data_IF_771468130886
#
_entry.id   IF_771468130886
#
_cell.length_a   1.000
_cell.length_b   1.000
_cell.length_c   1.000
_cell.angle_alpha   90.00
_cell.angle_beta   90.00
_cell.angle_gamma   90.00
#
_symmetry.space_group_name_H-M   'P 1'
#
loop_
_entity.id
_entity.type
_entity.pdbx_description
1 polymer ?
#
# COMPACT_ATOMS: atom_id res chain seq x y z
N UNK A 1 -35.81 28.80 -15.00
CA UNK A 1 -35.22 27.80 -15.53
C UNK A 1 -36.01 26.70 -16.14
N UNK A 2 -36.03 26.03 -16.99
CA UNK A 2 -36.91 24.97 -17.38
C UNK A 2 -36.39 23.59 -16.67
N UNK A 3 -37.08 22.55 -16.29
CA UNK A 3 -36.57 21.44 -15.96
C UNK A 3 -35.21 20.84 -16.10
N UNK A 4 -35.54 20.73 -18.46
CA UNK A 4 -34.55 20.37 -18.64
C UNK A 4 -32.72 21.32 -18.88
N UNK A 5 -32.74 22.53 -18.46
CA UNK A 5 -31.60 23.40 -18.44
C UNK A 5 -31.12 22.67 -16.91
N UNK A 6 -32.32 22.80 -15.52
CA UNK A 6 -31.26 22.54 -14.65
C UNK A 6 -30.87 21.02 -14.89
N UNK A 7 -31.41 19.84 -15.35
CA UNK A 7 -30.70 18.79 -15.36
C UNK A 7 -29.33 19.15 -16.55
N UNK A 8 -29.57 19.38 -17.46
CA UNK A 8 -28.33 19.96 -18.10
C UNK A 8 -27.39 20.39 -17.93
N UNK A 9 -27.30 21.51 -16.94
CA UNK A 9 -26.54 22.73 -15.84
C UNK A 9 -25.50 21.51 -14.90
N UNK A 10 -26.63 20.60 -14.47
CA UNK A 10 -26.37 19.54 -12.86
C UNK A 10 -25.27 18.84 -13.76
N UNK A 11 -25.90 17.84 -14.91
CA UNK A 11 -24.71 16.73 -15.97
C UNK A 11 -23.43 17.34 -16.46
N UNK A 12 -23.48 18.98 -16.48
CA UNK A 12 -21.90 19.97 -16.87
C UNK A 12 -21.18 19.60 -15.68
N UNK A 13 -21.65 20.18 -14.24
CA UNK A 13 -21.14 20.18 -13.14
C UNK A 13 -20.75 19.28 -12.58
N UNK A 14 -21.97 17.96 -12.55
CA UNK A 14 -20.92 16.32 -12.74
C UNK A 14 -20.11 15.98 -13.68
N UNK A 15 -19.88 15.81 -14.68
CA UNK A 15 -18.82 15.48 -15.92
C UNK A 15 -17.80 17.08 -15.38
N UNK A 16 -17.95 17.99 -15.14
CA UNK A 16 -16.58 18.53 -14.60
C UNK A 16 -15.82 18.02 -13.99
N UNK A 17 -16.56 17.81 -12.24
CA UNK A 17 -15.94 17.02 -11.41
C UNK A 17 -15.45 15.98 -11.50
N UNK A 18 -16.66 15.10 -11.92
CA UNK A 18 -15.76 13.75 -12.80
C UNK A 18 -14.55 13.99 -13.52
N UNK A 19 -14.20 15.00 -14.20
CA UNK A 19 -13.00 15.06 -15.21
C UNK A 19 -12.00 15.03 -14.14
N UNK A 20 -12.36 16.43 -13.29
CA UNK A 20 -11.35 17.12 -12.45
C UNK A 20 -10.84 16.08 -11.70
N UNK A 21 -11.82 15.47 -10.70
CA UNK A 21 -11.04 14.18 -9.67
C UNK A 21 -10.36 13.49 -10.57
N UNK A 22 -10.79 12.64 -11.95
CA UNK A 22 -10.02 11.84 -12.27
C UNK A 22 -8.88 12.16 -13.19
N UNK A 23 -8.59 13.78 -13.56
CA UNK A 23 -7.49 13.87 -13.97
C UNK A 23 -6.51 14.66 -13.43
N UNK A 24 -6.99 15.51 -12.66
CA UNK A 24 -6.27 16.75 -11.60
C UNK A 24 -5.69 15.90 -10.58
N UNK A 25 -7.32 15.87 -9.48
CA UNK A 25 -7.11 15.49 -8.23
C UNK A 25 -6.59 14.06 -7.77
N UNK A 26 -6.51 12.90 -8.99
CA UNK A 26 -5.81 11.54 -8.91
C UNK A 26 -4.18 11.70 -9.23
N UNK A 27 -3.76 13.01 -9.63
CA UNK A 27 -2.85 12.24 -10.23
C UNK A 27 -1.50 13.75 -8.89
N UNK A 28 -2.05 14.17 -7.92
CA UNK A 28 -2.08 15.67 -7.35
C UNK A 28 -0.45 14.67 -6.52
N UNK A 29 0.34 15.61 -6.41
CA UNK A 29 1.23 15.53 -5.91
C UNK A 29 1.82 16.40 -4.67
N UNK A 30 0.91 16.42 -3.45
CA UNK A 30 1.19 16.65 -2.32
C UNK A 30 3.11 16.95 -1.95
N UNK A 31 3.47 18.10 -1.43
CA UNK A 31 4.60 17.85 -0.43
C UNK A 31 4.49 17.28 0.81
N UNK A 32 5.38 16.42 1.11
CA UNK A 32 5.16 15.68 2.36
C UNK A 32 6.57 16.25 3.45
N UNK A 33 6.64 15.76 4.58
CA UNK A 33 7.92 16.19 5.38
C UNK A 33 7.67 14.88 5.99
N UNK A 34 8.80 13.92 5.95
CA UNK A 34 8.42 12.65 6.69
C UNK A 34 9.30 13.28 8.44
N UNK A 35 8.34 12.62 9.23
CA UNK A 35 8.82 12.76 10.71
C UNK A 35 10.06 12.19 11.16
N UNK A 36 10.69 12.66 11.54
CA UNK A 36 12.13 12.64 12.15
C UNK A 36 12.26 11.70 13.83
N UNK A 37 11.65 10.84 13.46
CA UNK A 37 11.80 9.89 14.86
C UNK A 37 12.92 8.45 14.74
N UNK A 38 13.29 8.12 15.11
CA UNK A 38 14.24 7.19 15.17
C UNK A 38 13.52 5.72 15.54
N UNK A 39 14.02 4.32 14.62
CA UNK A 39 13.18 3.85 14.85
C UNK A 39 11.23 3.85 14.35
N UNK A 40 10.86 4.32 13.53
CA UNK A 40 9.60 4.78 13.03
C UNK A 40 9.72 4.52 11.41
N UNK A 41 8.61 3.08 11.20
CA UNK A 41 8.32 2.92 9.93
C UNK A 41 7.17 3.64 9.55
N UNK A 42 7.29 4.30 8.28
CA UNK A 42 6.60 5.09 7.72
C UNK A 42 5.47 4.40 6.80
N UNK A 43 3.93 4.76 6.52
CA UNK A 43 3.14 4.44 5.59
C UNK A 43 3.86 4.17 4.28
N UNK A 44 4.18 3.39 3.61
CA UNK A 44 4.52 3.49 1.96
C UNK A 44 3.33 4.23 1.21
N UNK A 45 2.16 4.33 1.51
CA UNK A 45 1.30 4.80 0.50
C UNK A 45 0.05 5.57 1.50
N UNK A 46 -0.78 6.14 0.80
CA UNK A 46 -2.09 6.82 1.26
C UNK A 46 -3.22 5.95 0.75
N UNK A 47 -3.83 5.66 2.04
CA UNK A 47 -4.91 4.82 2.58
C UNK A 47 -6.08 4.16 3.17
N UNK A 48 -6.38 3.20 3.67
CA UNK A 48 -7.20 2.52 4.55
C UNK A 48 -6.14 1.53 5.14
N UNK A 49 -5.79 1.23 6.59
CA UNK A 49 -5.06 -0.11 6.74
C UNK A 49 -6.48 -1.17 6.68
N UNK A 50 -6.21 -2.33 5.77
CA UNK A 50 -7.27 -3.43 5.54
C UNK A 50 -7.15 -4.77 6.80
N UNK A 51 -5.60 -4.68 7.10
CA UNK A 51 -5.50 -5.94 8.12
C UNK A 51 -3.62 -5.59 8.33
N UNK A 52 -3.60 -6.66 9.59
CA UNK A 52 -2.23 -6.05 9.99
C UNK A 52 -2.37 -8.15 10.77
N UNK A 53 -1.57 -8.76 10.07
CA UNK A 53 -1.26 -9.76 10.44
C UNK A 53 0.12 -10.46 10.62
N UNK A 54 0.46 -11.26 11.87
CA UNK A 54 1.59 -11.84 11.88
C UNK A 54 1.68 -12.92 10.71
N UNK A 55 2.76 -13.42 10.50
CA UNK A 55 3.48 -14.37 9.88
C UNK A 55 4.19 -15.46 10.77
N UNK A 56 4.12 -16.89 10.18
CA UNK A 56 5.24 -17.13 10.86
C UNK A 56 5.38 -18.69 10.04
N UNK A 57 6.53 -19.37 10.02
CA UNK A 57 7.10 -20.75 9.23
C UNK A 57 6.81 -19.99 8.15
N UNK A 58 7.12 -18.38 7.72
CA UNK A 58 6.80 -18.16 6.05
C UNK A 58 5.17 -17.84 5.72
N UNK A 59 4.77 -18.12 6.75
CA UNK A 59 3.22 -18.65 6.42
C UNK A 59 2.48 -17.22 7.04
N UNK A 60 0.98 -16.58 6.02
CA UNK A 60 0.25 -15.84 6.74
C UNK A 60 -1.37 -16.38 7.18
N UNK A 61 -1.72 -16.74 8.03
CA UNK A 61 -3.39 -17.38 7.78
C UNK A 61 -4.37 -16.93 7.46
N UNK A 62 -5.21 -17.28 6.66
CA UNK A 62 -6.58 -16.57 5.57
C UNK A 62 -7.41 -16.92 6.61
N UNK A 63 -8.20 -16.49 7.25
CA UNK A 63 -9.51 -16.75 8.01
C UNK A 63 -10.37 -17.90 7.51
N UNK A 64 -10.81 -16.90 6.09
CA UNK A 64 -12.25 -17.84 5.61
C UNK A 64 -11.99 -18.49 4.06
N UNK A 65 -11.04 -19.14 4.44
CA UNK A 65 -10.09 -20.33 3.94
C UNK A 65 -10.11 -21.52 4.21
N UNK A 66 -9.46 -21.46 5.38
CA UNK A 66 -8.58 -22.36 6.57
C UNK A 66 -7.47 -22.94 5.48
N UNK A 67 -7.26 -21.77 4.58
CA UNK A 67 -5.86 -22.26 4.13
C UNK A 67 -4.91 -21.06 5.10
N UNK A 68 -3.42 -21.24 4.87
CA UNK A 68 -2.16 -20.63 5.08
C UNK A 68 -1.74 -20.16 3.77
N UNK A 69 -1.30 -19.15 3.43
CA UNK A 69 -0.80 -17.90 2.42
C UNK A 69 0.81 -18.03 2.84
N UNK A 70 1.67 -18.64 1.96
CA UNK A 70 3.00 -18.41 1.73
C UNK A 70 3.32 -17.10 1.30
N UNK A 71 4.37 -16.29 2.18
CA UNK A 71 4.39 -15.05 2.07
C UNK A 71 5.39 -15.08 0.94
N UNK A 72 5.85 -15.86 0.32
CA UNK A 72 6.46 -15.94 -0.62
C UNK A 72 5.63 -15.94 -2.13
N UNK A 73 4.30 -16.19 -1.86
CA UNK A 73 3.66 -16.04 -2.83
C UNK A 73 3.01 -15.01 -2.58
N UNK A 74 2.62 -14.13 -1.61
CA UNK A 74 2.54 -12.63 -1.64
C UNK A 74 3.14 -11.87 -2.10
N UNK A 75 4.44 -12.28 -1.81
CA UNK A 75 5.57 -11.52 -2.45
C UNK A 75 6.05 -11.61 -4.22
N UNK A 76 5.29 -13.06 -4.68
CA UNK A 76 6.22 -13.40 -6.24
C UNK A 76 7.72 -13.08 -5.99
N UNK A 77 8.13 -13.71 -4.53
CA UNK A 77 9.77 -13.32 -4.29
C UNK A 77 9.92 -14.26 -3.25
N UNK A 78 11.36 -14.45 -3.05
CA UNK A 78 11.65 -15.44 -1.97
C UNK A 78 11.85 -15.09 -0.81
N UNK A 79 11.24 -15.29 0.29
CA UNK A 79 11.12 -14.61 1.35
C UNK A 79 12.38 -14.08 2.14
N UNK A 80 12.48 -13.20 2.93
CA UNK A 80 13.91 -12.99 3.29
C UNK A 80 13.91 -13.13 5.10
N UNK A 81 13.33 -13.97 5.57
CA UNK A 81 12.68 -14.73 6.96
C UNK A 81 11.34 -15.44 7.05
N UNK A 82 11.04 -15.92 8.25
CA UNK A 82 10.00 -16.83 8.61
C UNK A 82 8.96 -16.23 9.05
N UNK A 83 9.44 -14.83 9.67
CA UNK A 83 8.66 -14.25 11.11
C UNK A 83 8.51 -13.03 10.72
N UNK A 84 7.33 -12.59 10.80
CA UNK A 84 7.35 -11.22 11.34
C UNK A 84 5.63 -10.85 10.80
N UNK A 85 5.27 -9.62 10.38
CA UNK A 85 4.18 -8.64 9.81
C UNK A 85 3.98 -8.46 9.04
N UNK A 86 3.07 -8.46 8.14
CA UNK A 86 2.08 -7.83 7.09
C UNK A 86 1.16 -6.95 7.23
N UNK A 87 1.40 -5.45 6.69
CA UNK A 87 0.40 -4.86 6.81
C UNK A 87 -0.01 -3.96 5.64
N UNK A 88 -0.89 -4.36 5.32
CA UNK A 88 -2.27 -4.29 4.28
C UNK A 88 -2.70 -2.33 3.82
N UNK A 89 -2.57 -2.10 2.79
CA UNK A 89 -3.00 -0.86 2.96
C UNK A 89 -3.66 -0.58 1.72
N UNK A 90 -5.01 -0.15 1.50
CA UNK A 90 -5.51 0.10 0.41
C UNK A 90 -5.87 1.21 -0.20
N UNK A 91 -5.26 1.89 -1.30
CA UNK A 91 -5.26 3.18 -1.69
C UNK A 91 -6.50 3.41 -2.55
N UNK A 92 -7.69 4.34 -2.00
CA UNK A 92 -9.15 4.38 -2.81
C UNK A 92 -8.75 5.69 -3.89
N UNK A 93 -9.28 5.83 -4.96
CA UNK A 93 -9.41 6.44 -6.27
C UNK A 93 -9.32 8.25 -5.77
N UNK A 94 -9.78 8.68 -4.46
CA UNK A 94 -9.52 9.60 -3.19
C UNK A 94 -8.14 9.94 -2.78
N UNK A 95 -7.05 8.61 -2.90
CA UNK A 95 -5.86 8.56 -2.14
C UNK A 95 -4.78 9.34 -3.40
N UNK A 96 -3.49 9.54 -2.40
CA UNK A 96 -2.39 9.88 -3.83
C UNK A 96 -2.18 8.37 -3.81
N UNK A 97 -1.33 8.48 -5.03
CA UNK A 97 -0.80 7.28 -5.65
C UNK A 97 0.55 7.07 -5.47
N UNK A 98 1.54 8.43 -5.46
CA UNK A 98 2.81 8.06 -5.00
C UNK A 98 2.95 7.26 -3.79
N UNK A 99 3.85 5.68 -3.84
CA UNK A 99 4.45 5.51 -2.58
C UNK A 99 5.65 5.55 -2.68
N UNK A 100 6.29 5.16 -1.06
CA UNK A 100 7.19 6.09 -0.38
C UNK A 100 7.75 5.29 0.20
N UNK A 101 9.33 5.03 0.33
CA UNK A 101 10.18 4.55 1.15
C UNK A 101 9.43 4.61 2.47
N UNK A 102 9.75 3.47 3.29
CA UNK A 102 8.64 3.22 5.04
C UNK A 102 9.89 4.08 5.57
N UNK A 103 11.13 3.64 5.20
CA UNK A 103 12.58 3.59 6.03
C UNK A 103 14.05 4.47 5.79
N UNK A 104 14.87 5.10 5.84
CA UNK A 104 15.83 4.96 5.50
C UNK A 104 16.92 3.33 4.81
N UNK A 105 16.72 2.95 4.05
CA UNK A 105 17.28 1.69 3.25
C UNK A 105 17.96 1.58 2.03
N UNK A 106 19.22 0.53 1.74
CA UNK A 106 19.07 0.37 0.69
C UNK A 106 18.29 -0.38 -0.32
N UNK A 107 17.70 -0.19 -1.15
CA UNK A 107 17.25 -1.22 -1.98
C UNK A 107 18.30 -2.32 -2.37
N UNK A 108 17.93 -4.02 -1.84
CA UNK A 108 18.78 -4.93 -1.98
C UNK A 108 18.32 -5.30 -3.70
N UNK A 109 17.04 -5.66 -4.09
CA UNK A 109 16.84 -6.31 -5.25
C UNK A 109 15.22 -5.70 -5.26
N UNK A 110 14.64 -6.32 -6.71
CA UNK A 110 13.22 -5.93 -6.85
C UNK A 110 12.77 -6.99 -7.85
N UNK A 111 11.35 -7.32 -7.68
CA UNK A 111 10.99 -8.45 -8.67
C UNK A 111 9.69 -7.67 -8.79
N UNK A 112 9.45 -7.91 -10.19
CA UNK A 112 8.35 -7.84 -11.05
C UNK A 112 8.10 -9.13 -11.83
N UNK A 113 6.70 -8.82 -11.10
CA UNK A 113 5.72 -10.06 -12.06
C UNK A 113 4.56 -9.81 -12.60
N UNK A 114 4.69 -9.63 -14.02
CA UNK A 114 3.55 -9.65 -14.79
C UNK A 114 2.55 -10.42 -14.91
N UNK A 115 1.32 -9.50 -15.19
CA UNK A 115 0.11 -10.57 -15.22
C UNK A 115 -0.32 -9.92 -16.78
N UNK A 116 -1.04 -11.21 -17.33
CA UNK A 116 -2.10 -11.10 -18.76
C UNK A 116 -3.34 -10.29 -18.29
N UNK A 117 -3.35 -10.14 -17.23
CA UNK A 117 -5.27 -9.95 -16.58
C UNK A 117 -5.24 -9.64 -15.42
N UNK A 118 -5.53 -8.05 -15.04
CA UNK A 118 -5.63 -8.14 -13.66
C UNK A 118 -7.46 -8.42 -13.54
N UNK A 119 -7.37 -8.76 -11.85
CA UNK A 119 -8.73 -8.84 -11.18
C UNK A 119 -8.70 -7.88 -10.67
N UNK A 120 -10.19 -7.04 -10.52
CA UNK A 120 -10.34 -6.13 -9.51
C UNK A 120 -10.34 -6.05 -8.23
N UNK A 121 -9.54 -5.70 -6.87
CA UNK A 121 -9.37 -5.73 -5.66
C UNK A 121 -10.83 -5.42 -5.00
N UNK A 122 -11.46 -4.59 -5.47
CA UNK A 122 -12.94 -4.67 -4.65
C UNK A 122 -14.30 -4.87 -5.48
N UNK A 123 -15.05 -5.26 -5.38
CA UNK A 123 -16.53 -5.26 -6.05
C UNK A 123 -17.04 -3.65 -5.68
N UNK A 124 -17.73 -3.67 -6.39
CA UNK A 124 -18.48 -2.37 -6.46
C UNK A 124 -19.34 -1.44 -4.78
N UNK A 125 -19.66 -3.01 -4.38
CA UNK A 125 -19.96 -2.37 -2.86
C UNK A 125 -19.60 -2.13 -1.72
N UNK A 126 -18.36 -3.52 -1.83
CA UNK A 126 -17.09 -2.93 -1.06
C UNK A 126 -16.41 -1.49 -1.44
N UNK A 127 -16.22 -1.34 -3.07
CA UNK A 127 -16.14 0.06 -3.23
C UNK A 127 -16.80 0.83 -2.25
N UNK A 128 -18.01 1.02 -2.54
CA UNK A 128 -18.83 2.15 -1.41
C UNK A 128 -18.84 1.70 -0.01
N UNK A 129 -18.74 0.72 0.32
CA UNK A 129 -18.18 0.13 1.95
C UNK A 129 -16.54 1.44 2.44
N UNK A 130 -15.58 0.97 1.58
CA UNK A 130 -14.58 1.52 1.87
C UNK A 130 -14.57 3.03 2.01
N UNK A 131 -14.68 3.39 0.21
CA UNK A 131 -14.38 4.67 -0.01
C UNK A 131 -15.57 5.95 0.36
N UNK A 132 -17.23 5.40 0.97
CA UNK A 132 -17.83 6.33 0.93
C UNK A 132 -18.48 5.90 2.96
N UNK A 133 -18.49 4.71 3.18
CA UNK A 133 -19.05 4.59 4.59
C UNK A 133 -17.76 3.90 5.50
N UNK A 134 -16.76 3.93 5.15
CA UNK A 134 -15.51 3.78 5.63
C UNK A 134 -15.53 2.44 6.89
N UNK A 135 -15.92 1.83 6.49
CA UNK A 135 -16.24 0.39 6.72
C UNK A 135 -15.03 -0.69 6.36
N UNK A 136 -14.35 -1.17 7.18
CA UNK A 136 -13.37 -2.53 6.58
C UNK A 136 -13.83 -3.30 6.49
N UNK A 137 -13.38 -3.70 5.37
CA UNK A 137 -13.71 -4.88 4.26
C UNK A 137 -12.01 -6.16 4.27
N UNK A 138 -12.56 -6.77 4.42
CA UNK A 138 -11.06 -7.96 4.58
C UNK A 138 -11.20 -8.82 2.95
N UNK A 139 -10.20 -7.55 2.53
CA UNK A 139 -9.44 -8.09 1.27
C UNK A 139 -8.03 -9.12 1.43
N UNK A 140 -8.18 -9.30 2.91
CA UNK A 140 -7.15 -10.68 2.52
C UNK A 140 -7.30 -11.72 2.39
N UNK A 141 -9.13 -12.17 1.52
CA UNK A 141 -9.12 -13.24 1.08
C UNK A 141 -9.65 -13.35 -0.38
N UNK A 142 -9.06 -12.25 -0.93
CA UNK A 142 -9.35 -12.18 -2.60
C UNK A 142 -8.76 -12.79 -3.35
N UNK A 143 -8.93 -13.76 -4.40
CA UNK A 143 -8.19 -14.25 -4.99
C UNK A 143 -7.00 -13.20 -6.08
N UNK A 144 -6.98 -11.84 -6.00
CA UNK A 144 -6.25 -11.13 -6.73
C UNK A 144 -5.02 -10.84 -5.79
N UNK A 145 -4.71 -11.69 -4.92
CA UNK A 145 -3.67 -11.65 -4.19
C UNK A 145 -2.58 -12.44 -4.98
N UNK A 146 -3.05 -13.37 -5.81
CA UNK A 146 -2.46 -14.14 -6.80
C UNK A 146 -1.92 -14.55 -8.33
N UNK A 147 -2.55 -13.22 -8.83
CA UNK A 147 -2.89 -12.93 -10.16
C UNK A 147 -2.89 -11.33 -10.72
N UNK A 148 -2.58 -10.94 -9.81
CA UNK A 148 -2.72 -9.30 -10.13
C UNK A 148 -1.03 -9.25 -10.33
N UNK A 149 -0.78 -7.85 -11.40
CA UNK A 149 0.86 -7.50 -11.43
C UNK A 149 1.13 -7.06 -10.09
N UNK A 150 2.77 -7.15 -9.98
CA UNK A 150 3.24 -6.78 -8.49
C UNK A 150 4.92 -6.21 -9.20
N UNK A 151 5.06 -5.40 -8.53
CA UNK A 151 6.53 -5.06 -8.15
C UNK A 151 6.60 -5.03 -6.43
N UNK A 152 7.53 -5.79 -6.09
CA UNK A 152 8.49 -6.34 -5.05
C UNK A 152 9.36 -5.67 -4.67
N UNK A 153 9.78 -4.86 -4.08
CA UNK A 153 10.73 -3.75 -3.43
C UNK A 153 11.46 -4.23 -2.04
N UNK A 154 12.50 -5.29 -2.37
CA UNK A 154 13.37 -5.18 -1.07
C UNK A 154 13.93 -4.47 -0.10
N UNK A 155 13.91 -4.04 0.87
CA UNK A 155 14.35 -2.71 1.89
C UNK A 155 15.59 -3.02 3.02
N UNK A 156 16.55 -3.23 2.80
CA UNK A 156 17.55 -3.04 4.01
C UNK A 156 17.83 -1.70 4.43
N UNK A 157 17.23 -1.47 5.81
CA UNK A 157 17.85 -0.46 6.84
C UNK A 157 18.80 -0.96 7.32
N UNK A 158 19.16 -0.25 8.62
CA UNK A 158 20.63 -0.44 9.74
C UNK A 158 19.90 -1.66 10.21
N UNK A 159 19.01 -2.25 11.14
CA UNK A 159 18.32 -2.98 12.01
C UNK A 159 17.17 -3.79 11.39
N UNK A 160 16.73 -3.57 9.81
CA UNK A 160 15.14 -3.67 9.66
C UNK A 160 14.94 -3.96 7.98
N UNK A 161 14.71 -5.22 7.98
CA UNK A 161 14.71 -5.63 6.63
C UNK A 161 12.87 -5.51 6.09
N UNK A 162 12.41 -4.94 5.32
CA UNK A 162 11.25 -4.81 4.95
C UNK A 162 10.69 -5.14 3.59
N UNK A 163 9.76 -5.59 2.85
CA UNK A 163 9.34 -5.58 1.26
C UNK A 163 8.30 -5.09 1.37
N UNK A 164 8.34 -4.15 0.48
CA UNK A 164 6.86 -3.34 -0.16
C UNK A 164 6.38 -4.12 -1.16
N UNK A 165 5.04 -4.87 -1.34
CA UNK A 165 5.33 -5.65 -2.48
C UNK A 165 3.50 -4.04 -3.11
N UNK A 166 3.75 -3.79 -3.68
CA UNK A 166 2.83 -2.82 -4.44
C UNK A 166 2.21 -3.46 -5.47
N UNK A 167 0.47 -3.61 -5.51
CA UNK A 167 -0.24 -4.34 -5.63
C UNK A 167 -1.08 -3.29 -7.24
N UNK A 168 -0.99 -3.71 -8.23
CA UNK A 168 -2.07 -3.15 -9.37
C UNK A 168 -3.49 -3.97 -9.82
N UNK A 169 -3.88 -3.06 -10.05
CA UNK A 169 -5.64 -3.56 -10.25
C UNK A 169 -5.93 -3.77 -11.75
N UNK A 170 -7.71 -3.98 -11.66
CA UNK A 170 -8.16 -4.47 -13.13
C UNK A 170 -7.13 -3.37 -14.32
N UNK A 171 -7.34 -2.38 -13.93
CA UNK A 171 -7.37 -1.28 -14.87
C UNK A 171 -5.67 -0.75 -14.88
N UNK A 172 -5.35 -1.25 -14.46
CA UNK A 172 -3.47 -0.71 -14.59
C UNK A 172 -2.53 -1.85 -14.64
N UNK A 173 -2.16 -1.38 -15.62
CA UNK A 173 -0.77 -1.78 -16.45
C UNK A 173 0.51 -1.39 -16.56
N UNK A 174 0.68 -0.37 -15.29
CA UNK A 174 1.53 0.45 -14.98
C UNK A 174 1.46 0.76 -13.46
N UNK A 175 2.35 -0.51 -12.82
CA UNK A 175 3.59 0.30 -11.81
C UNK A 175 4.67 1.40 -11.87
N UNK A 176 4.65 2.89 -12.36
CA UNK A 176 6.00 3.25 -12.58
C UNK A 176 7.08 3.37 -11.45
N UNK A 177 8.39 2.70 -11.27
CA UNK A 177 9.15 2.82 -10.23
C UNK A 177 10.16 3.92 -10.54
N UNK A 178 10.47 4.64 -9.63
CA UNK A 178 11.50 5.62 -9.80
C UNK A 178 12.81 4.86 -9.15
N UNK A 179 13.44 4.08 -8.55
CA UNK A 179 14.45 3.71 -8.28
C UNK A 179 14.95 2.05 -8.85
N UNK A 180 15.91 2.17 -8.72
CA UNK A 180 16.76 1.08 -8.83
C UNK A 180 17.66 0.02 -7.74
N UNK A 181 17.61 -1.30 -8.28
CA UNK A 181 18.19 -2.22 -7.32
C UNK A 181 19.83 -0.98 -7.05
N UNK A 182 19.94 -1.24 -5.74
CA UNK A 182 21.42 -0.88 -5.33
C UNK A 182 21.32 0.23 -4.95
N UNK A 183 20.06 1.08 -4.89
CA UNK A 183 20.36 2.57 -4.52
C UNK A 183 20.14 3.05 -3.32
N UNK A 184 20.65 3.72 -2.69
CA UNK A 184 20.28 4.54 -1.45
C UNK A 184 18.97 5.47 -1.52
N UNK A 185 17.59 5.08 -0.62
CA UNK A 185 16.57 5.92 -0.63
C UNK A 185 16.40 6.19 0.80
N UNK A 186 15.80 7.38 0.75
CA UNK A 186 15.58 8.42 2.19
C UNK A 186 14.28 8.08 2.21
N UNK A 187 13.97 7.54 3.92
CA UNK A 187 12.67 7.92 4.45
C UNK A 187 11.77 9.01 3.94
N UNK A 188 10.45 8.18 3.43
CA UNK A 188 9.53 9.63 2.58
C UNK A 188 9.89 9.75 1.42
N UNK A 189 10.57 9.22 0.82
CA UNK A 189 11.45 9.55 -0.41
C UNK A 189 10.07 8.95 -1.66
N UNK A 190 10.12 9.24 -2.57
CA UNK A 190 8.40 8.70 -3.80
C UNK A 190 9.90 7.71 -4.16
N UNK A 191 9.22 6.27 -4.57
CA UNK A 191 9.87 5.24 -4.97
C UNK A 191 9.26 4.66 -6.23
N UNK A 192 7.61 5.11 -6.30
CA UNK A 192 6.77 4.59 -7.77
C UNK A 192 5.51 5.21 -7.49
N UNK A 193 4.60 5.04 -8.26
CA UNK A 193 3.48 5.50 -8.43
C UNK A 193 2.18 4.26 -9.46
N UNK A 194 1.97 4.24 -8.70
CA UNK A 194 0.61 2.96 -9.45
C UNK A 194 -0.64 3.85 -9.92
N UNK A 195 -0.73 3.62 -11.21
CA UNK A 195 -2.19 3.85 -11.73
C UNK A 195 -3.27 3.38 -11.24
N UNK A 196 -4.49 3.91 -10.84
CA UNK A 196 -5.75 3.79 -10.41
C UNK A 196 -5.59 2.58 -9.17
N UNK A 197 -6.58 3.14 -8.45
CA UNK A 197 -6.73 2.15 -7.17
C UNK A 197 -6.22 0.72 -6.69
N UNK A 198 -5.52 0.95 -5.68
CA UNK A 198 -3.91 -0.12 -5.81
C UNK A 198 -4.12 -0.44 -3.98
N UNK A 199 -3.23 -1.63 -3.90
CA UNK A 199 -2.80 -1.89 -2.80
C UNK A 199 -1.21 -2.14 -2.69
N UNK A 200 -0.94 -1.40 -1.05
CA UNK A 200 0.29 -1.63 -1.12
C UNK A 200 0.58 -2.34 0.19
N UNK A 201 1.17 -3.84 0.23
CA UNK A 201 1.76 -4.44 1.33
C UNK A 201 3.15 -4.09 2.39
N UNK A 202 2.83 -4.00 2.99
CA UNK A 202 4.20 -3.73 3.75
C UNK A 202 4.38 -5.09 4.83
N UNK A 203 5.58 -5.67 4.24
CA UNK A 203 6.36 -6.95 4.90
C UNK A 203 7.32 -6.31 5.85
N UNK A 204 6.93 -6.60 6.91
CA UNK A 204 8.04 -6.60 8.06
C UNK A 204 8.66 -7.70 8.93
N UNK A 205 10.29 -7.79 8.44
CA UNK A 205 10.70 -9.20 8.61
C UNK A 205 11.41 -9.32 10.42
N UNK A 206 10.23 -8.49 10.89
CA UNK A 206 10.94 -8.46 12.59
C UNK A 206 9.56 -8.50 13.48
N UNK A 207 9.74 -9.42 14.49
CA UNK A 207 8.42 -9.36 15.62
C UNK A 207 8.24 -8.37 15.94
N UNK A 208 9.31 -7.58 16.86
CA UNK A 208 9.39 -6.83 17.62
C UNK A 208 9.10 -5.63 17.55
N UNK A 209 7.77 -5.40 16.72
CA UNK A 209 7.46 -3.98 16.22
C UNK A 209 6.03 -3.60 17.19
N UNK A 210 5.62 -2.87 17.51
CA UNK A 210 4.69 -2.09 18.26
C UNK A 210 4.10 -0.90 17.08
N UNK A 211 2.78 -1.14 16.72
CA UNK A 211 1.82 -0.94 15.48
C UNK A 211 1.38 0.51 16.07
N UNK A 212 1.28 1.59 15.68
CA UNK A 212 0.81 3.05 15.81
C UNK A 212 -0.38 3.35 15.33
N UNK A 213 -1.04 1.97 14.33
CA UNK A 213 -1.91 1.88 13.73
C UNK A 213 -2.76 1.03 13.72
N UNK A 214 -3.64 0.98 13.70
CA UNK A 214 -5.10 0.06 13.63
C UNK A 214 -5.71 -0.67 12.23
N UNK A 215 -6.51 -1.40 11.89
CA UNK A 215 -7.26 -1.81 10.70
C UNK A 215 -8.60 -1.51 11.03
N UNK A 216 -8.43 -0.91 9.64
CA UNK A 216 -10.06 0.40 9.37
C UNK A 216 -9.26 1.80 9.42
N UNK A 217 -7.86 2.26 9.98
CA UNK A 217 -7.48 3.46 9.70
C UNK A 217 -7.27 3.89 8.52
N UNK A 218 -7.37 5.47 8.34
CA UNK A 218 -6.95 6.31 7.39
C UNK A 218 -5.44 6.37 7.59
N UNK A 219 -4.37 6.16 6.66
CA UNK A 219 -2.60 6.41 6.98
C UNK A 219 -2.32 7.48 5.28
N UNK A 220 -1.60 8.34 6.22
CA UNK A 220 -1.09 9.07 4.84
C UNK A 220 0.39 8.73 4.56
N UNK A 221 1.29 8.46 3.52
CA UNK A 221 2.42 8.02 2.84
C UNK A 221 3.00 8.97 3.45
N UNK A 222 4.94 8.66 4.11
CA UNK A 222 5.64 9.52 4.57
C UNK A 222 5.17 10.48 5.26
N UNK A 223 4.40 10.07 6.34
CA UNK A 223 3.80 11.03 7.30
C UNK A 223 3.10 10.03 8.19
N UNK A 224 2.56 9.30 8.44
CA UNK A 224 1.88 8.57 9.34
C UNK A 224 2.76 7.11 9.52
N UNK A 225 3.40 6.78 10.95
CA UNK A 225 3.81 6.13 11.47
C UNK A 225 3.34 5.25 11.83
N UNK A 226 3.26 3.81 10.44
CA UNK A 226 2.45 2.62 11.03
C UNK A 226 3.08 1.76 12.40
N UNK A 227 4.30 1.30 12.50
CA UNK A 227 4.71 0.56 13.32
C UNK A 227 6.43 1.22 13.93
N UNK A 228 6.48 1.08 15.12
CA UNK A 228 7.83 1.52 15.84
C UNK A 228 8.87 0.21 16.34
N UNK A 229 10.06 0.35 16.03
CA UNK A 229 10.65 -0.67 16.73
C UNK A 229 11.92 -0.13 17.03
N UNK A 230 12.26 -0.91 18.25
CA UNK A 230 14.37 -0.50 18.92
C UNK A 230 15.41 -0.65 17.98
N UNK A 231 16.22 0.18 17.81
CA UNK A 231 17.62 -0.04 16.74
C UNK A 231 18.07 -0.67 17.87
N UNK A 232 19.10 -1.47 17.27
CA UNK A 232 20.05 -2.01 17.66
C UNK A 232 21.30 -1.07 18.00
N UNK A 233 21.27 -0.62 19.80
CA UNK A 233 22.24 -0.07 20.01
C UNK A 233 21.34 1.58 20.81
N UNK A 234 20.01 1.86 20.76
CA UNK A 234 19.39 2.51 21.69
C UNK A 234 19.90 2.20 22.82
N UNK A 235 20.44 3.52 23.18
CA UNK A 235 20.52 3.74 24.72
C UNK A 235 19.22 4.62 25.72
N UNK A 236 19.26 3.30 26.60
CA UNK A 236 17.89 3.51 27.77
C UNK A 236 17.87 4.80 28.38
N UNK A 237 16.80 5.33 27.73
CA UNK A 237 17.17 7.15 28.54
C UNK A 237 15.89 6.51 29.80
#
# INVERSE_FOLDING_TARGET
MTFFEILAALAVIGGGIFWYLRKVWFYRDPVRVAPQEEGAILAPADGRVVYIKPFRHGEVAAEKLGRSIPIEEIMKAPGLGERGWIVGIYMSPLDVHFNYAPIDARVEHMVHTRARVNLPMVDLWEYIRLTYLRRAVDLFSHRYRLVNERLTIFLRGRDMQLAMVEIADKFVNKINCFISPGQAVTRGQKVSFIERGSQVDLVIFREDVEFAVRVGQQVYGARTVVARYRPAGGVEQ
#
